data_IF_525371309954
#
_entry.id   IF_525371309954
#
_cell.length_a   1.000
_cell.length_b   1.000
_cell.length_c   1.000
_cell.angle_alpha   90.00
_cell.angle_beta   90.00
_cell.angle_gamma   90.00
#
_symmetry.space_group_name_H-M   'P 1'
#
loop_
_entity.id
_entity.type
_entity.pdbx_description
1 polymer ?
#
# COMPACT_ATOMS: atom_id res chain seq x y z
N UNK A 1 -15.38 6.86 27.21
CA UNK A 1 -14.59 7.04 28.20
C UNK A 1 -13.43 6.78 27.80
N UNK A 2 -12.26 7.94 27.90
CA UNK A 2 -10.70 8.31 27.74
C UNK A 2 -10.37 6.75 29.05
N UNK A 3 -9.35 6.32 28.21
CA UNK A 3 -8.83 5.27 29.05
C UNK A 3 -7.35 5.61 28.99
N UNK A 4 -6.83 5.81 30.34
CA UNK A 4 -5.62 5.72 30.94
C UNK A 4 -4.74 5.38 31.63
N UNK A 5 -3.60 4.47 31.78
CA UNK A 5 -2.89 3.58 32.33
C UNK A 5 -1.39 4.14 31.97
N UNK A 6 -1.08 3.71 33.27
CA UNK A 6 0.66 4.40 34.02
C UNK A 6 1.26 2.94 33.90
N UNK A 7 2.51 2.88 32.87
CA UNK A 7 3.57 2.01 32.86
C UNK A 7 4.75 2.46 32.71
N UNK A 8 5.53 2.04 33.80
CA UNK A 8 6.88 2.25 34.04
C UNK A 8 6.97 4.06 33.66
N UNK A 9 6.60 4.74 34.38
CA UNK A 9 6.28 6.15 34.24
C UNK A 9 5.83 6.73 33.04
N UNK A 10 5.32 5.92 31.96
CA UNK A 10 4.58 6.43 30.71
C UNK A 10 3.33 6.67 30.69
N UNK A 11 2.52 7.44 30.05
CA UNK A 11 1.46 7.24 30.29
C UNK A 11 0.65 7.02 28.76
N UNK A 12 0.10 6.20 28.32
CA UNK A 12 -0.50 5.59 27.66
C UNK A 12 -2.32 5.83 27.58
N UNK A 13 -2.52 6.28 26.60
CA UNK A 13 -3.80 6.77 26.36
C UNK A 13 -4.74 5.92 25.11
N UNK A 14 -5.81 5.95 25.54
CA UNK A 14 -7.08 5.14 24.29
C UNK A 14 -8.03 5.88 24.17
N UNK A 15 -8.84 6.31 22.84
CA UNK A 15 -9.84 7.22 22.29
C UNK A 15 -11.03 6.35 22.72
N UNK A 16 -12.12 6.98 22.69
CA UNK A 16 -13.67 6.58 22.69
C UNK A 16 -13.91 5.45 21.33
N UNK A 17 -13.23 6.26 20.27
CA UNK A 17 -13.48 5.23 18.61
C UNK A 17 -13.17 4.20 18.61
N UNK A 18 -11.87 3.09 19.44
CA UNK A 18 -11.23 2.35 19.28
C UNK A 18 -9.95 2.24 18.87
N UNK A 19 -9.52 3.26 18.82
CA UNK A 19 -8.38 3.87 17.96
C UNK A 19 -7.26 3.02 18.78
N UNK A 20 -5.91 2.61 18.79
CA UNK A 20 -4.85 2.33 19.45
C UNK A 20 -4.66 3.01 20.37
N UNK A 21 -3.48 2.44 21.19
CA UNK A 21 -2.94 3.29 22.21
C UNK A 21 -1.87 4.15 22.19
N UNK A 22 -1.89 5.24 22.56
CA UNK A 22 -0.93 6.07 22.26
C UNK A 22 -0.40 6.60 23.15
N UNK A 23 0.63 7.94 23.29
CA UNK A 23 2.07 8.41 24.26
C UNK A 23 2.37 9.21 23.79
N UNK A 24 1.57 10.34 24.42
CA UNK A 24 1.49 12.19 23.59
C UNK A 24 2.95 12.74 24.97
N UNK A 25 3.95 13.08 23.58
CA UNK A 25 5.30 13.16 24.21
C UNK A 25 5.77 14.35 23.15
N UNK A 26 7.50 14.94 23.91
CA UNK A 26 7.81 16.05 22.75
C UNK A 26 9.28 15.33 22.58
N UNK A 27 9.82 15.24 21.24
CA UNK A 27 10.97 14.98 20.95
C UNK A 27 12.09 15.99 20.47
N UNK A 28 13.12 15.66 21.30
CA UNK A 28 14.06 17.03 20.38
C UNK A 28 15.14 16.80 19.10
N UNK A 29 15.22 17.39 18.63
CA UNK A 29 15.95 17.25 17.44
C UNK A 29 15.52 17.56 15.95
N UNK A 30 14.40 17.23 16.15
CA UNK A 30 12.98 16.69 14.82
C UNK A 30 13.12 17.97 13.96
N UNK A 31 12.74 19.06 14.75
CA UNK A 31 12.70 20.71 14.47
C UNK A 31 14.08 21.12 14.03
N UNK A 32 14.97 20.58 14.47
CA UNK A 32 16.11 21.44 14.90
C UNK A 32 16.43 21.26 16.32
N UNK A 33 17.71 21.49 16.85
CA UNK A 33 18.47 21.72 18.25
C UNK A 33 18.08 22.01 19.39
N UNK A 34 17.34 23.31 19.02
CA UNK A 34 16.65 24.27 20.07
C UNK A 34 14.94 23.78 20.03
N UNK A 35 14.21 23.35 19.22
CA UNK A 35 12.77 23.37 18.89
C UNK A 35 12.38 21.80 19.07
N UNK A 36 11.80 21.74 19.98
CA UNK A 36 10.75 20.59 20.42
C UNK A 36 9.73 20.26 19.77
N UNK A 37 9.48 18.76 19.22
CA UNK A 37 8.21 18.45 18.45
C UNK A 37 7.34 17.92 19.25
N UNK A 38 6.14 18.08 19.07
CA UNK A 38 5.50 17.40 19.74
C UNK A 38 4.77 16.56 18.98
N UNK A 39 4.77 15.15 19.47
CA UNK A 39 4.34 13.86 18.66
C UNK A 39 3.26 12.96 19.62
N UNK A 40 2.45 12.34 18.60
CA UNK A 40 1.69 10.83 19.27
C UNK A 40 2.70 10.07 18.47
N UNK A 41 2.79 9.16 19.84
CA UNK A 41 3.38 7.92 19.25
C UNK A 41 2.27 6.38 19.82
N UNK A 42 1.89 6.06 18.72
CA UNK A 42 0.72 5.14 18.55
C UNK A 42 1.59 3.66 18.52
N UNK A 43 1.27 3.26 19.73
CA UNK A 43 1.20 1.64 20.11
C UNK A 43 0.28 0.47 19.12
N UNK A 44 0.70 0.02 18.23
CA UNK A 44 0.17 -1.23 17.57
C UNK A 44 0.08 -2.26 18.58
N UNK A 45 -1.02 -2.07 19.33
CA UNK A 45 -1.36 -3.22 20.03
C UNK A 45 -2.30 -4.57 19.57
N UNK A 46 -2.70 -4.97 18.04
CA UNK A 46 -3.66 -4.94 17.40
C UNK A 46 -2.56 -6.79 16.86
N UNK A 47 -3.27 -7.55 16.53
CA UNK A 47 -3.05 -8.40 16.11
C UNK A 47 -3.26 -8.94 14.47
N UNK A 48 -2.61 -8.18 13.20
CA UNK A 48 -2.76 -8.34 11.95
C UNK A 48 -3.82 -9.82 11.62
N UNK A 49 -3.50 -10.64 12.49
CA UNK A 49 -3.50 -11.85 12.30
C UNK A 49 -4.47 -12.66 13.39
N UNK A 50 -5.54 -11.81 13.74
CA UNK A 50 -6.72 -12.71 14.93
C UNK A 50 -8.17 -12.16 14.26
N UNK A 51 -8.70 -13.05 13.58
CA UNK A 51 -9.84 -13.14 13.47
C UNK A 51 -11.18 -13.13 14.82
N UNK A 52 -10.83 -13.35 16.28
CA UNK A 52 -11.21 -13.78 17.10
C UNK A 52 -11.10 -12.28 17.32
N UNK A 53 -11.69 -11.13 17.72
CA UNK A 53 -11.80 -10.27 18.65
C UNK A 53 -11.14 -9.25 18.23
N UNK A 54 -11.79 -7.63 17.57
CA UNK A 54 -12.08 -6.56 17.60
C UNK A 54 -12.71 -6.09 18.79
N UNK A 55 -12.68 -6.83 19.78
CA UNK A 55 -13.22 -6.63 21.28
C UNK A 55 -12.30 -7.26 21.95
N UNK A 56 -11.02 -7.44 22.01
CA UNK A 56 -9.87 -7.84 23.08
C UNK A 56 -9.22 -6.22 22.97
N UNK A 57 -9.36 -5.72 24.28
CA UNK A 57 -8.33 -4.95 24.30
C UNK A 57 -7.59 -4.97 25.45
N UNK A 58 -5.72 -4.97 23.95
CA UNK A 58 -4.95 -5.64 24.48
C UNK A 58 -4.42 -4.21 24.90
N UNK A 59 -3.15 -4.63 26.31
CA UNK A 59 -2.53 -3.46 26.18
C UNK A 59 -0.97 -3.52 25.98
N UNK A 60 0.15 -2.09 25.84
CA UNK A 60 1.43 -2.02 25.94
C UNK A 60 2.04 -3.05 25.71
N UNK A 61 2.46 -4.12 24.73
CA UNK A 61 3.54 -5.07 25.83
C UNK A 61 4.88 -4.86 26.44
N UNK A 62 5.32 -5.43 27.06
CA UNK A 62 6.60 -4.55 27.68
C UNK A 62 8.07 -4.91 26.95
N UNK A 63 7.88 -5.09 25.52
CA UNK A 63 8.82 -4.64 24.68
C UNK A 63 8.29 -3.49 24.17
N UNK A 64 7.31 -3.36 23.79
CA UNK A 64 6.76 -1.59 23.25
C UNK A 64 6.70 -0.79 24.21
N UNK A 65 6.55 -0.99 25.58
CA UNK A 65 7.12 -0.16 26.48
C UNK A 65 8.48 0.32 26.90
N UNK A 66 9.32 -0.77 26.79
CA UNK A 66 10.38 -0.32 26.65
C UNK A 66 11.02 0.08 25.40
N UNK A 67 10.33 0.07 24.20
CA UNK A 67 11.30 0.84 23.12
C UNK A 67 11.02 2.23 23.12
N UNK A 68 9.59 2.66 23.92
CA UNK A 68 8.87 3.92 23.82
C UNK A 68 9.81 4.53 25.07
N UNK A 69 10.12 3.89 25.75
CA UNK A 69 11.17 4.53 26.74
C UNK A 69 12.75 4.82 26.31
N UNK A 70 13.01 3.74 26.20
CA UNK A 70 14.17 3.38 25.47
C UNK A 70 14.32 4.73 24.01
N UNK A 71 13.63 4.60 23.55
CA UNK A 71 13.50 6.36 22.41
C UNK A 71 13.37 7.60 23.34
N UNK A 72 12.81 7.93 24.43
CA UNK A 72 12.60 9.03 25.10
C UNK A 72 14.04 9.20 26.15
N UNK A 73 14.94 8.64 25.95
CA UNK A 73 16.07 8.35 27.02
C UNK A 73 16.99 8.51 25.83
N UNK A 74 16.82 8.05 24.89
CA UNK A 74 18.31 8.45 24.25
C UNK A 74 18.00 8.78 22.57
N UNK A 75 16.61 9.87 22.22
CA UNK A 75 16.21 10.63 21.93
C UNK A 75 17.18 11.72 20.60
N UNK A 76 18.37 12.22 20.98
CA UNK A 76 19.12 13.04 20.17
C UNK A 76 19.72 11.86 19.63
N UNK A 77 20.03 11.27 19.73
CA UNK A 77 20.88 9.75 19.19
C UNK A 77 19.96 9.09 18.02
N UNK A 78 18.74 8.75 18.27
CA UNK A 78 17.67 8.58 17.83
C UNK A 78 17.43 8.93 16.44
N UNK A 79 16.56 10.21 16.93
CA UNK A 79 16.42 11.24 15.61
C UNK A 79 17.74 11.75 14.84
N UNK A 80 18.67 12.04 14.99
CA UNK A 80 19.94 11.85 14.53
C UNK A 80 20.36 10.66 13.78
N UNK A 81 20.52 9.16 14.04
CA UNK A 81 20.50 8.31 13.32
C UNK A 81 19.09 8.01 12.16
N UNK A 82 18.37 8.65 12.22
CA UNK A 82 16.62 8.56 11.53
C UNK A 82 16.67 9.68 9.97
N UNK A 83 17.15 11.14 10.94
CA UNK A 83 17.42 12.30 10.04
C UNK A 83 18.63 11.93 8.80
N UNK A 84 19.64 11.16 9.57
CA UNK A 84 21.15 10.77 8.49
C UNK A 84 20.68 9.74 7.31
N UNK A 85 19.85 8.81 7.88
CA UNK A 85 19.32 7.73 7.21
C UNK A 85 18.37 8.39 6.26
N UNK A 86 17.41 9.35 6.39
CA UNK A 86 16.21 10.27 5.83
C UNK A 86 17.30 10.72 4.55
N UNK A 87 18.59 11.64 4.85
CA UNK A 87 19.00 12.34 4.29
C UNK A 87 19.50 11.10 2.57
N UNK A 88 20.42 10.01 3.70
CA UNK A 88 20.71 9.44 2.57
C UNK A 88 20.10 8.74 1.62
N UNK A 89 18.22 8.57 1.99
CA UNK A 89 17.51 8.11 1.12
C UNK A 89 17.13 8.97 0.06
N UNK A 90 16.98 10.30 0.76
CA UNK A 90 16.27 11.44 -0.26
C UNK A 90 17.29 11.29 -1.37
N UNK A 91 18.54 11.40 -0.83
CA UNK A 91 19.80 11.55 -2.32
C UNK A 91 19.37 10.39 -3.10
N UNK A 92 19.31 9.27 -2.59
CA UNK A 92 19.55 8.56 -3.51
C UNK A 92 18.55 7.71 -4.42
N UNK A 93 16.97 8.47 -4.09
CA UNK A 93 15.95 8.48 -4.61
C UNK A 93 15.87 9.43 -6.24
N UNK A 94 16.23 10.73 -5.89
CA UNK A 94 16.54 11.61 -6.27
C UNK A 94 17.76 11.32 -7.71
N UNK A 95 18.70 10.77 -6.80
CA UNK A 95 19.65 10.18 -8.51
C UNK A 95 19.24 9.68 -8.97
N UNK A 96 18.52 7.93 -8.59
CA UNK A 96 17.86 7.33 -9.47
C UNK A 96 16.33 7.62 -10.32
N UNK A 97 15.93 8.97 -9.93
CA UNK A 97 14.84 9.61 -10.69
C UNK A 97 15.37 10.93 -11.17
N UNK A 98 16.80 11.17 -11.59
CA UNK A 98 16.94 12.02 -12.34
C UNK A 98 16.13 13.45 -13.01
N UNK A 99 15.10 12.40 -13.73
CA UNK A 99 14.24 13.22 -14.86
C UNK A 99 13.23 13.64 -14.20
N UNK A 100 13.04 13.67 -13.00
CA UNK A 100 11.88 14.36 -12.28
C UNK A 100 12.28 15.52 -11.78
N UNK A 101 13.81 15.60 -11.25
CA UNK A 101 14.14 17.13 -10.70
C UNK A 101 14.80 18.13 -10.74
N UNK A 102 14.76 18.68 -10.70
CA UNK A 102 15.73 20.16 -11.28
C UNK A 102 16.69 20.07 -10.02
N UNK A 103 18.00 21.04 -10.97
CA UNK A 103 19.32 20.76 -10.31
C UNK A 103 18.93 21.67 -8.46
N UNK A 104 17.74 22.74 -8.91
CA UNK A 104 17.39 23.82 -7.40
C UNK A 104 16.63 22.41 -6.54
N UNK A 105 15.73 21.41 -6.89
CA UNK A 105 14.92 20.56 -5.78
C UNK A 105 16.19 20.03 -4.92
N UNK A 106 17.23 19.74 -5.31
CA UNK A 106 18.61 18.87 -4.41
C UNK A 106 18.51 18.94 -3.07
N UNK A 107 18.36 18.25 -2.41
CA UNK A 107 18.59 18.11 -0.98
C UNK A 107 20.15 17.41 -0.21
N UNK A 108 20.66 18.51 -0.33
CA UNK A 108 22.04 18.34 0.11
C UNK A 108 22.83 18.31 1.64
N UNK A 109 21.93 18.95 2.58
CA UNK A 109 22.14 18.79 4.14
C UNK A 109 20.71 18.68 5.13
N UNK A 110 21.64 18.36 6.16
CA UNK A 110 20.02 17.91 7.26
C UNK A 110 19.22 19.45 7.65
N UNK A 111 19.59 20.72 6.83
CA UNK A 111 18.63 21.66 7.26
C UNK A 111 17.67 21.49 6.31
N UNK A 112 18.39 21.50 4.94
CA UNK A 112 17.22 21.60 3.76
C UNK A 112 16.63 20.24 3.79
N UNK A 113 17.19 18.93 4.04
CA UNK A 113 15.94 17.67 4.21
C UNK A 113 14.99 17.97 5.62
N UNK A 114 15.16 19.05 6.36
CA UNK A 114 14.04 19.11 7.64
C UNK A 114 13.22 20.23 6.76
N UNK A 115 13.68 21.19 6.11
CA UNK A 115 12.47 21.83 5.39
C UNK A 115 11.97 21.19 4.26
N UNK A 116 11.62 20.26 3.80
CA UNK A 116 11.62 19.40 2.98
C UNK A 116 10.88 18.23 3.52
N UNK A 117 10.20 18.05 4.72
CA UNK A 117 9.74 17.20 5.81
C UNK A 117 8.86 18.07 6.25
N UNK A 118 7.24 17.12 6.05
CA UNK A 118 6.32 17.53 7.05
C UNK A 118 5.38 16.37 7.91
N UNK A 119 5.17 16.76 8.96
CA UNK A 119 4.37 16.25 9.98
C UNK A 119 5.68 15.08 10.72
N UNK A 120 5.33 14.17 11.92
CA UNK A 120 5.94 13.01 12.43
C UNK A 120 5.35 12.65 13.01
N UNK A 121 4.95 11.04 12.54
CA UNK A 121 3.84 10.09 13.10
C UNK A 121 5.24 8.76 13.17
N UNK A 122 4.71 8.46 14.47
CA UNK A 122 5.79 7.50 15.20
C UNK A 122 4.71 6.25 16.00
N UNK A 123 5.09 5.22 15.01
CA UNK A 123 4.14 3.18 15.64
C UNK A 123 5.10 2.84 15.88
N UNK A 124 4.58 2.22 17.35
CA UNK A 124 5.49 1.10 17.88
C UNK A 124 5.07 -0.19 17.81
N UNK A 125 5.20 -0.94 17.01
CA UNK A 125 5.00 -2.44 16.21
C UNK A 125 5.00 -3.88 17.38
N UNK A 126 4.02 -4.64 17.24
CA UNK A 126 4.20 -5.71 18.02
C UNK A 126 5.00 -6.42 18.04
N UNK A 127 5.87 -6.39 16.76
CA UNK A 127 7.64 -7.87 16.78
C UNK A 127 8.22 -7.08 18.05
N UNK A 128 9.00 -7.90 18.19
CA UNK A 128 10.06 -8.22 19.22
C UNK A 128 11.15 -8.77 19.00
N UNK A 129 12.55 -8.11 19.22
CA UNK A 129 13.43 -9.15 19.12
C UNK A 129 14.54 -8.19 20.45
N UNK A 130 14.71 -9.21 20.99
CA UNK A 130 15.78 -9.25 22.03
C UNK A 130 15.05 -8.57 23.71
N UNK A 131 13.58 -7.98 23.47
CA UNK A 131 12.88 -7.65 24.19
C UNK A 131 12.73 -5.99 24.12
N UNK A 132 12.41 -5.53 22.64
CA UNK A 132 12.43 -4.45 22.27
C UNK A 132 11.69 -4.20 20.85
N UNK A 133 10.64 -3.63 21.08
CA UNK A 133 10.04 -3.55 19.81
C UNK A 133 10.24 -2.31 18.94
N UNK A 134 10.31 -2.51 17.65
CA UNK A 134 10.66 -2.07 16.83
C UNK A 134 9.78 -0.66 16.27
N UNK A 135 10.55 0.60 16.06
CA UNK A 135 9.60 1.82 16.11
C UNK A 135 9.49 2.35 14.49
N UNK A 136 8.56 2.25 13.72
CA UNK A 136 8.56 2.81 12.40
C UNK A 136 8.22 4.27 13.07
N UNK A 137 9.15 5.63 11.74
CA UNK A 137 9.17 6.86 11.78
C UNK A 137 8.40 6.93 10.44
N UNK A 138 7.17 7.87 10.65
CA UNK A 138 6.41 8.16 8.62
C UNK A 138 6.62 9.84 8.66
N UNK A 139 6.79 10.70 7.58
CA UNK A 139 6.82 11.98 7.58
C UNK A 139 6.48 12.37 5.95
N UNK A 140 5.54 13.20 5.63
CA UNK A 140 5.51 13.89 4.50
C UNK A 140 6.72 14.28 3.73
N UNK A 141 7.01 14.09 2.82
CA UNK A 141 8.19 14.74 2.08
C UNK A 141 7.65 15.28 0.40
N UNK A 142 8.59 16.14 0.28
CA UNK A 142 8.03 17.14 -0.52
C UNK A 142 8.60 16.60 -1.74
N UNK A 143 9.51 15.76 -2.12
CA UNK A 143 9.78 15.10 -3.58
C UNK A 143 9.17 14.05 -3.72
N UNK A 144 8.36 13.25 -3.01
CA UNK A 144 7.49 12.39 -2.77
C UNK A 144 6.45 12.28 -2.21
N UNK A 145 5.25 13.55 -2.43
CA UNK A 145 4.24 13.50 -2.08
C UNK A 145 2.95 12.60 -1.77
N UNK A 146 3.03 11.58 -3.10
CA UNK A 146 2.27 10.49 -3.29
C UNK A 146 2.49 9.04 -1.96
N UNK A 147 3.76 9.01 -1.68
CA UNK A 147 3.97 8.37 -1.15
C UNK A 147 4.80 7.78 0.49
N UNK A 148 5.54 9.05 0.22
CA UNK A 148 5.85 9.81 1.78
C UNK A 148 7.21 9.29 2.13
N UNK A 149 8.06 9.52 3.23
CA UNK A 149 9.13 8.83 3.92
C UNK A 149 8.92 7.80 5.09
N UNK A 150 9.41 6.91 5.04
CA UNK A 150 9.68 5.55 5.92
C UNK A 150 10.74 5.20 6.63
N UNK A 151 10.68 5.40 8.00
CA UNK A 151 12.10 4.85 8.71
C UNK A 151 11.79 3.94 9.81
N UNK A 152 12.34 2.57 9.44
CA UNK A 152 12.47 1.37 10.82
C UNK A 152 13.40 1.76 11.44
N UNK A 153 13.42 1.82 12.64
CA UNK A 153 14.41 1.71 13.57
C UNK A 153 14.14 0.64 14.55
N UNK A 154 15.56 -0.14 15.40
CA UNK A 154 14.99 -0.77 16.42
C UNK A 154 16.67 -0.31 17.39
N UNK A 155 16.20 0.38 18.66
CA UNK A 155 16.77 0.98 19.48
C UNK A 155 17.41 2.17 19.02
N UNK A 156 19.05 2.47 18.99
CA UNK A 156 19.57 3.16 17.74
C UNK A 156 20.10 3.14 16.38
N UNK A 157 19.69 1.61 15.66
CA UNK A 157 19.95 1.05 14.48
C UNK A 157 18.74 1.63 13.53
N UNK A 158 18.92 1.97 12.93
CA UNK A 158 18.40 2.00 11.54
C UNK A 158 18.07 0.55 10.74
N UNK A 159 17.24 -0.16 10.65
CA UNK A 159 16.83 -1.59 10.29
C UNK A 159 16.66 -1.23 8.72
N UNK A 160 15.47 -0.43 8.40
CA UNK A 160 15.05 0.01 7.13
C UNK A 160 15.10 1.37 7.04
N UNK A 161 14.79 1.71 5.43
CA UNK A 161 14.38 3.06 4.73
C UNK A 161 13.51 2.97 3.51
N UNK A 162 12.75 3.53 3.35
CA UNK A 162 12.33 3.89 2.25
C UNK A 162 11.22 4.81 2.22
N UNK A 163 9.76 4.59 1.30
CA UNK A 163 8.50 4.90 0.95
C UNK A 163 7.98 4.96 2.85
N UNK A 164 6.77 5.57 3.19
CA UNK A 164 5.97 5.24 3.74
C UNK A 164 5.67 3.86 4.73
N UNK A 165 5.50 2.87 3.89
CA UNK A 165 5.25 2.13 4.17
C UNK A 165 6.17 0.72 5.14
N UNK A 166 7.72 1.20 4.85
CA UNK A 166 8.82 1.31 5.74
C UNK A 166 8.36 1.35 7.12
N UNK A 167 7.43 2.39 7.80
CA UNK A 167 7.09 2.92 9.21
C UNK A 167 6.18 1.49 9.40
N UNK A 168 5.60 0.95 8.68
CA UNK A 168 4.48 0.01 9.17
C UNK A 168 4.55 -1.29 8.49
N UNK A 169 4.86 -1.42 7.76
CA UNK A 169 5.43 -3.29 7.14
C UNK A 169 6.54 -3.69 7.89
N UNK A 170 6.72 -4.94 7.71
CA UNK A 170 7.54 -6.03 8.41
C UNK A 170 8.76 -5.22 7.25
N UNK A 171 10.13 -5.11 8.16
CA UNK A 171 10.97 -4.71 7.23
C UNK A 171 11.68 -5.68 6.59
N UNK A 172 11.92 -5.53 5.83
CA UNK A 172 12.59 -6.11 4.58
C UNK A 172 14.04 -5.74 3.99
N UNK A 173 14.77 -4.74 4.38
CA UNK A 173 15.88 -4.42 3.97
C UNK A 173 16.56 -4.33 2.47
N UNK A 174 15.42 -3.65 1.73
CA UNK A 174 15.09 -2.99 0.39
C UNK A 174 16.21 -2.12 0.15
N UNK A 175 16.41 -1.05 0.81
CA UNK A 175 17.53 -0.09 0.87
C UNK A 175 19.05 -0.24 1.66
N UNK A 176 19.01 -1.33 2.09
CA UNK A 176 20.48 -1.79 2.41
C UNK A 176 22.11 -0.87 2.34
N UNK A 177 21.87 -0.37 1.06
CA UNK A 177 23.16 0.31 0.32
C UNK A 177 23.35 1.43 0.83
N UNK A 178 22.29 2.51 1.33
CA UNK A 178 22.17 3.70 2.10
C UNK A 178 22.63 3.70 3.20
N UNK A 179 22.35 2.54 3.92
CA UNK A 179 22.76 2.96 5.44
C UNK A 179 24.11 1.90 5.87
N UNK A 180 25.04 2.13 7.11
CA UNK A 180 25.95 2.05 7.62
C UNK A 180 26.23 0.51 7.44
N UNK A 181 27.52 -0.25 6.61
CA UNK A 181 27.98 -1.52 6.53
C UNK A 181 28.27 -1.77 7.89
N UNK A 182 28.86 -1.43 8.66
CA UNK A 182 29.42 -1.76 9.86
C UNK A 182 28.11 -2.11 11.17
N UNK A 183 26.93 -1.58 10.48
CA UNK A 183 25.93 -2.60 11.34
C UNK A 183 24.74 -3.56 10.44
N UNK A 184 25.12 -4.21 9.41
CA UNK A 184 24.52 -4.64 8.43
C UNK A 184 24.81 -6.00 8.92
N UNK A 185 25.29 -6.44 10.21
CA UNK A 185 25.23 -8.11 10.24
C UNK A 185 24.35 -8.14 11.52
N UNK A 186 23.86 -6.83 12.30
CA UNK A 186 22.87 -6.44 13.11
C UNK A 186 21.67 -6.94 12.97
N UNK A 187 21.82 -5.60 11.56
CA UNK A 187 20.18 -5.65 11.07
C UNK A 187 19.55 -6.98 9.81
N UNK A 188 21.07 -7.77 9.72
CA UNK A 188 20.31 -9.02 9.21
C UNK A 188 20.16 -9.73 9.69
N UNK A 189 20.48 -10.03 11.18
CA UNK A 189 19.80 -10.71 12.09
C UNK A 189 18.43 -10.26 12.32
N UNK A 190 18.12 -8.75 12.79
CA UNK A 190 16.85 -8.36 13.05
C UNK A 190 16.08 -8.67 11.77
N UNK A 191 16.44 -8.33 10.53
CA UNK A 191 15.59 -8.40 9.81
C UNK A 191 14.67 -9.98 9.40
N UNK A 192 15.95 -11.05 9.87
CA UNK A 192 15.77 -12.44 9.71
C UNK A 192 15.03 -13.17 11.01
N UNK A 193 15.15 -12.40 12.19
CA UNK A 193 14.01 -12.35 13.45
C UNK A 193 12.57 -11.73 13.29
N UNK A 194 12.54 -10.91 12.26
CA UNK A 194 11.05 -9.98 11.99
C UNK A 194 10.28 -10.89 11.08
N UNK A 195 11.03 -11.37 10.23
CA UNK A 195 10.36 -11.98 8.91
C UNK A 195 9.88 -13.49 9.83
N UNK A 196 10.83 -14.25 10.18
CA UNK A 196 10.36 -15.25 11.04
C UNK A 196 9.30 -15.39 12.07
N UNK A 197 9.32 -14.17 12.95
CA UNK A 197 7.75 -13.82 13.74
C UNK A 197 6.61 -13.63 12.67
N UNK A 198 6.69 -13.02 11.37
CA UNK A 198 5.68 -12.45 10.36
C UNK A 198 5.04 -13.85 9.70
N UNK A 199 6.06 -14.91 9.38
CA UNK A 199 5.81 -16.12 9.34
C UNK A 199 5.32 -16.96 9.99
N UNK A 200 5.64 -16.87 11.21
CA UNK A 200 5.06 -18.01 12.53
C UNK A 200 3.51 -17.07 13.15
N UNK A 201 3.33 -16.17 12.67
CA UNK A 201 2.13 -15.20 12.86
C UNK A 201 0.93 -16.01 12.32
N UNK A 202 1.26 -15.84 10.70
CA UNK A 202 0.51 -15.58 9.45
C UNK A 202 -0.07 -17.68 9.38
N UNK A 203 1.14 -18.07 9.86
CA UNK A 203 1.24 -19.76 10.15
C UNK A 203 0.22 -19.81 10.60
N UNK A 204 0.24 -19.23 11.94
CA UNK A 204 -0.71 -19.26 13.04
C UNK A 204 -2.05 -19.03 13.10
N UNK A 205 -2.18 -17.77 12.27
CA UNK A 205 -3.68 -17.14 11.99
C UNK A 205 -4.08 -18.17 10.76
N UNK A 206 -3.70 -18.65 9.72
CA UNK A 206 -4.14 -19.72 8.87
C UNK A 206 -4.64 -21.03 9.35
N UNK A 207 -3.34 -21.57 10.55
CA UNK A 207 -4.13 -22.71 11.55
C UNK A 207 -5.13 -22.28 12.37
N UNK A 208 -5.64 -21.40 12.77
CA UNK A 208 -6.45 -20.96 13.42
C UNK A 208 -7.86 -20.97 13.23
N UNK A 209 -7.70 -20.44 11.48
CA UNK A 209 -9.03 -20.31 11.01
C UNK A 209 -9.73 -21.65 11.12
N UNK A 210 -11.10 -21.66 10.46
CA UNK A 210 -12.07 -23.04 10.44
C UNK A 210 -11.53 -23.72 9.44
N UNK A 211 -11.87 -24.82 9.44
CA UNK A 211 -11.29 -25.64 8.26
C UNK A 211 -11.89 -25.40 6.91
N UNK A 212 -13.10 -25.05 6.81
CA UNK A 212 -14.24 -24.76 5.46
C UNK A 212 -13.13 -23.14 4.98
N UNK A 213 -12.74 -22.16 6.02
CA UNK A 213 -12.36 -21.11 5.33
C UNK A 213 -10.64 -21.81 4.34
N UNK A 214 -10.09 -22.52 5.75
CA UNK A 214 -8.75 -23.38 4.78
C UNK A 214 -9.11 -24.03 3.76
N UNK A 215 -9.89 -24.73 3.75
CA UNK A 215 -10.40 -25.21 2.11
C UNK A 215 -10.41 -24.08 1.16
N UNK A 216 -11.15 -23.12 1.10
CA UNK A 216 -11.22 -22.34 0.36
C UNK A 216 -9.96 -21.56 0.23
N UNK A 217 -9.16 -21.32 0.88
CA UNK A 217 -7.72 -20.87 0.78
C UNK A 217 -7.00 -22.15 0.07
N UNK A 218 -6.78 -23.24 0.26
CA UNK A 218 -5.94 -24.07 -0.06
C UNK A 218 -6.47 -24.16 -1.97
N UNK A 219 -7.83 -24.02 -2.10
CA UNK A 219 -8.35 -24.24 -3.28
C UNK A 219 -7.92 -22.88 -4.21
N UNK A 220 -7.52 -21.64 -3.80
CA UNK A 220 -7.19 -20.28 -4.28
C UNK A 220 -5.87 -20.64 -4.35
N UNK A 221 -4.66 -20.98 -3.60
CA UNK A 221 -3.29 -21.19 -3.91
C UNK A 221 -2.89 -22.36 -4.55
N UNK A 222 -4.17 -23.50 -4.92
CA UNK A 222 -3.88 -24.71 -5.78
C UNK A 222 -2.79 -25.65 -5.03
N UNK A 223 -3.45 -25.55 -3.47
CA UNK A 223 -2.47 -26.68 -3.37
C UNK A 223 -3.62 -27.92 -2.77
N UNK A 224 -2.95 -28.61 -3.65
CA UNK A 224 -4.42 -30.06 -4.00
C UNK A 224 -3.93 -30.93 -2.89
N UNK A 225 -2.85 -31.14 -2.36
CA UNK A 225 -2.58 -31.67 -0.82
C UNK A 225 -3.36 -31.45 0.25
N UNK A 226 -3.49 -30.12 0.28
CA UNK A 226 -3.97 -29.81 1.41
C UNK A 226 -5.59 -29.94 1.28
N UNK A 227 -6.51 -29.68 0.53
CA UNK A 227 -7.40 -29.75 -0.24
C UNK A 227 -8.20 -31.01 -0.07
N UNK A 228 -7.12 -32.04 -0.21
CA UNK A 228 -7.66 -33.47 -0.03
C UNK A 228 -7.48 -33.78 1.20
N UNK A 229 -6.75 -33.35 1.63
CA UNK A 229 -6.90 -33.21 3.75
C UNK A 229 -7.92 -32.95 4.35
N UNK A 230 -7.81 -31.19 4.28
CA UNK A 230 -9.01 -30.42 4.56
C UNK A 230 -10.59 -31.38 4.18
N UNK A 231 -10.54 -31.67 2.77
CA UNK A 231 -11.74 -32.71 2.72
C UNK A 231 -12.16 -33.73 3.32
N UNK A 232 -11.20 -35.03 2.82
CA UNK A 232 -11.44 -36.49 4.47
C UNK A 232 -11.38 -35.91 5.81
N UNK A 233 -11.12 -34.32 6.08
CA UNK A 233 -11.66 -33.79 7.26
C UNK A 233 -12.89 -33.63 7.63
N UNK A 234 -13.60 -33.26 6.39
CA UNK A 234 -14.99 -32.90 6.56
C UNK A 234 -15.63 -32.31 6.13
N UNK A 235 -14.28 -30.78 6.14
CA UNK A 235 -14.62 -29.86 5.31
C UNK A 235 -15.09 -29.62 4.16
N UNK A 236 -15.97 -28.55 4.60
CA UNK A 236 -16.98 -27.98 2.87
C UNK A 236 -16.72 -26.41 2.90
N UNK A 237 -16.45 -26.37 1.09
CA UNK A 237 -16.51 -24.67 1.14
C UNK A 237 -18.14 -24.52 1.45
N UNK A 238 -19.22 -24.76 1.07
CA UNK A 238 -20.68 -24.29 1.80
C UNK A 238 -20.71 -24.37 3.45
N UNK A 239 -20.15 -24.17 4.20
CA UNK A 239 -19.81 -24.15 5.75
C UNK A 239 -19.14 -22.81 6.10
N UNK A 240 -18.15 -22.00 5.22
CA UNK A 240 -17.81 -21.53 5.64
C UNK A 240 -18.68 -20.29 6.18
N UNK A 241 -18.02 -19.32 7.51
CA UNK A 241 -18.72 -18.85 8.14
C UNK A 241 -19.33 -17.20 7.56
N UNK A 242 -20.52 -17.18 8.35
CA UNK A 242 -20.91 -15.56 7.09
C UNK A 242 -20.02 -14.68 7.40
N UNK A 243 -19.48 -14.46 8.60
CA UNK A 243 -18.13 -13.48 8.72
C UNK A 243 -16.80 -13.45 8.14
N UNK A 244 -16.98 -14.59 7.57
CA UNK A 244 -15.54 -14.43 6.31
C UNK A 244 -16.45 -14.18 4.64
N UNK A 245 -15.83 -13.74 3.95
CA UNK A 245 -16.25 -13.10 3.10
C UNK A 245 -16.85 -14.36 2.11
N UNK A 246 -17.82 -14.57 1.41
CA UNK A 246 -18.47 -15.61 0.63
C UNK A 246 -17.04 -16.41 0.00
N UNK A 247 -17.64 -17.84 -0.47
CA UNK A 247 -15.91 -18.52 -1.25
C UNK A 247 -15.92 -18.01 -2.43
N UNK A 248 -16.68 -17.53 -3.01
CA UNK A 248 -17.06 -17.06 -4.57
C UNK A 248 -16.28 -16.11 -4.46
N UNK A 249 -16.11 -15.16 -3.79
CA UNK A 249 -16.18 -13.61 -3.93
C UNK A 249 -14.50 -14.22 -3.87
N UNK A 250 -13.78 -14.86 -3.05
CA UNK A 250 -12.67 -15.31 -2.45
C UNK A 250 -11.99 -15.66 -3.59
N UNK A 251 -12.85 -16.20 -4.74
CA UNK A 251 -12.12 -16.95 -5.72
C UNK A 251 -12.26 -16.20 -6.59
N UNK A 252 -12.82 -15.41 -6.65
CA UNK A 252 -12.92 -14.34 -7.65
C UNK A 252 -11.81 -12.95 -7.45
N UNK A 253 -11.54 -12.86 -6.18
CA UNK A 253 -10.01 -12.08 -5.78
C UNK A 253 -9.03 -12.40 -6.54
N UNK A 254 -8.89 -13.96 -6.87
CA UNK A 254 -7.56 -14.32 -7.67
C UNK A 254 -7.84 -14.29 -9.17
N UNK A 255 -8.68 -13.43 -9.49
CA UNK A 255 -8.97 -13.46 -10.68
C UNK A 255 -8.23 -14.27 -11.41
N UNK A 256 -8.55 -15.89 -11.27
CA UNK A 256 -7.85 -16.87 -12.30
C UNK A 256 -9.55 -17.81 -12.52
N UNK A 257 -10.24 -17.53 -13.48
CA UNK A 257 -11.20 -18.67 -14.20
C UNK A 257 -11.26 -19.94 -13.21
N UNK A 258 -10.41 -20.54 -13.61
CA UNK A 258 -9.97 -21.76 -13.35
C UNK A 258 -10.26 -22.07 -11.68
N UNK A 259 -9.58 -21.12 -10.58
CA UNK A 259 -9.76 -21.05 -9.27
C UNK A 259 -11.87 -20.87 -8.86
N UNK A 260 -12.01 -19.78 -9.66
CA UNK A 260 -13.54 -20.27 -9.73
C UNK A 260 -14.58 -21.11 -10.08
N UNK A 261 -13.84 -21.81 -11.33
CA UNK A 261 -14.24 -23.27 -11.40
C UNK A 261 -14.64 -23.85 -10.30
N UNK A 262 -12.99 -24.36 -9.91
CA UNK A 262 -13.10 -25.28 -8.90
C UNK A 262 -13.91 -24.96 -7.62
N UNK A 263 -14.32 -23.81 -7.28
CA UNK A 263 -14.82 -22.81 -6.03
C UNK A 263 -16.23 -23.71 -6.22
N UNK A 264 -17.23 -23.54 -7.41
CA UNK A 264 -18.03 -23.52 -7.57
C UNK A 264 -18.69 -25.08 -7.97
N UNK A 265 -17.11 -26.20 -8.47
CA UNK A 265 -17.67 -27.28 -8.39
C UNK A 265 -17.44 -28.08 -6.94
N UNK A 266 -17.17 -27.10 -5.88
CA UNK A 266 -17.03 -27.44 -4.38
C UNK A 266 -18.36 -27.12 -3.90
N UNK A 267 -19.45 -26.45 -4.71
CA UNK A 267 -20.75 -25.90 -4.56
C UNK A 267 -20.51 -24.67 -3.49
N UNK A 268 -19.89 -23.81 -3.59
CA UNK A 268 -20.20 -22.19 -3.58
C UNK A 268 -21.75 -21.50 -4.07
N UNK A 269 -22.08 -21.32 -3.14
CA UNK A 269 -23.32 -19.94 -3.27
C UNK A 269 -23.14 -19.02 -4.23
N UNK A 270 -23.98 -18.98 -5.41
CA UNK A 270 -23.97 -17.98 -6.18
C UNK A 270 -25.12 -16.55 -6.25
N UNK A 271 -25.59 -17.09 -5.12
CA UNK A 271 -26.59 -15.87 -4.38
C UNK A 271 -26.03 -14.96 -3.87
N UNK A 272 -25.10 -15.36 -3.19
CA UNK A 272 -24.21 -14.13 -2.63
C UNK A 272 -24.35 -12.80 -3.16
N UNK A 273 -24.17 -11.49 -1.79
CA UNK A 273 -23.87 -10.34 -2.04
C UNK A 273 -22.84 -10.05 -1.66
N UNK A 274 -22.13 -8.65 -2.23
CA UNK A 274 -20.66 -8.31 -1.58
C UNK A 274 -21.53 -7.59 -0.79
N UNK A 275 -20.81 -6.53 -0.50
CA UNK A 275 -20.34 -5.10 0.64
C UNK A 275 -21.68 -4.04 -0.70
N UNK A 276 -21.25 -4.27 -1.77
CA UNK A 276 -22.07 -3.16 -2.43
C UNK A 276 -23.39 -4.00 -3.11
N UNK A 277 -23.80 -5.36 -2.33
CA UNK A 277 -25.42 -5.81 -2.66
C UNK A 277 -25.09 -6.57 -4.06
N UNK A 278 -24.34 -6.28 -4.88
CA UNK A 278 -23.81 -7.27 -6.27
C UNK A 278 -23.78 -8.78 -6.27
N UNK A 279 -24.26 -9.83 -6.70
CA UNK A 279 -24.12 -10.93 -6.85
C UNK A 279 -22.86 -11.24 -7.47
N UNK A 280 -22.48 -12.35 -7.14
CA UNK A 280 -21.10 -12.37 -8.39
C UNK A 280 -20.91 -12.34 -9.32
N UNK A 281 -22.35 -12.94 -10.64
CA UNK A 281 -22.59 -12.16 -11.94
C UNK A 281 -22.46 -10.75 -12.34
N UNK A 282 -23.18 -10.22 -11.33
CA UNK A 282 -23.87 -8.64 -11.36
C UNK A 282 -21.95 -7.72 -11.27
N UNK A 283 -20.89 -8.63 -10.08
CA UNK A 283 -19.73 -7.97 -9.98
C UNK A 283 -18.93 -8.10 -11.45
N UNK A 284 -19.00 -9.48 -12.03
CA UNK A 284 -17.87 -9.83 -13.04
C UNK A 284 -18.75 -8.88 -14.13
N UNK A 285 -19.75 -8.65 -14.75
CA UNK A 285 -20.54 -8.07 -15.45
C UNK A 285 -19.85 -6.39 -15.55
N UNK A 286 -19.63 -6.44 -14.39
CA UNK A 286 -19.22 -4.38 -14.00
C UNK A 286 -17.90 -4.45 -14.12
N UNK A 287 -17.17 -5.23 -13.76
CA UNK A 287 -15.74 -5.73 -14.31
C UNK A 287 -15.13 -5.72 -15.55
N UNK A 288 -15.76 -6.85 -16.63
CA UNK A 288 -15.79 -6.76 -18.01
C UNK A 288 -16.45 -5.55 -18.56
N UNK A 289 -17.61 -5.10 -18.01
CA UNK A 289 -17.43 -3.39 -18.14
C UNK A 289 -16.26 -2.03 -18.66
N UNK A 290 -15.75 -2.08 -17.06
CA UNK A 290 -15.09 -1.28 -16.51
C UNK A 290 -13.72 -1.77 -17.73
N UNK A 291 -12.84 -2.81 -18.24
CA UNK A 291 -12.07 -3.55 -19.09
C UNK A 291 -12.11 -2.74 -19.99
N UNK A 292 -13.53 -3.39 -20.42
CA UNK A 292 -13.65 -2.46 -22.01
C UNK A 292 -13.59 -1.24 -22.16
N UNK A 293 -13.78 -0.27 -20.62
CA UNK A 293 -14.50 0.76 -21.08
C UNK A 293 -12.54 1.57 -21.45
N UNK A 294 -11.75 0.79 -20.39
CA UNK A 294 -10.26 0.84 -20.16
C UNK A 294 -9.75 0.37 -21.91
N UNK A 295 -9.66 -0.52 -21.93
CA UNK A 295 -9.71 -1.05 -23.30
C UNK A 295 -9.71 -0.10 -24.57
N UNK A 296 -11.05 0.47 -24.21
CA UNK A 296 -11.22 1.19 -25.64
C UNK A 296 -10.43 2.66 -25.18
N UNK A 297 -10.22 3.24 -24.40
CA UNK A 297 -9.54 4.56 -23.72
C UNK A 297 -7.86 3.91 -24.23
N UNK A 298 -7.34 3.56 -24.35
CA UNK A 298 -5.99 2.49 -24.41
C UNK A 298 -5.89 2.87 -25.83
N UNK A 299 -7.00 2.47 -26.72
CA UNK A 299 -7.35 2.34 -28.31
C UNK A 299 -7.29 3.69 -28.70
N UNK A 300 -7.48 4.64 -27.72
CA UNK A 300 -7.96 6.46 -28.45
C UNK A 300 -9.13 6.62 -28.56
N UNK A 301 -9.95 5.50 -27.98
CA UNK A 301 -11.64 5.87 -28.51
C UNK A 301 -12.25 6.99 -27.57
N UNK A 302 -12.16 8.10 -28.50
CA UNK A 302 -12.59 9.32 -27.85
C UNK A 302 -14.48 9.63 -27.14
N UNK A 303 -15.17 8.59 -27.70
CA UNK A 303 -16.55 8.46 -26.72
C UNK A 303 -16.49 7.71 -25.68
N UNK A 304 -15.79 7.01 -25.44
CA UNK A 304 -15.37 6.19 -24.09
C UNK A 304 -14.59 7.24 -23.30
N UNK A 305 -13.87 8.06 -23.46
CA UNK A 305 -13.09 9.10 -22.93
C UNK A 305 -14.33 10.22 -22.91
N UNK A 306 -15.03 10.41 -23.54
CA UNK A 306 -16.14 11.03 -23.00
C UNK A 306 -16.71 11.19 -22.04
N UNK A 307 -17.55 9.34 -22.49
CA UNK A 307 -18.25 9.03 -21.06
C UNK A 307 -17.62 9.20 -19.76
N UNK A 308 -16.31 8.85 -19.48
CA UNK A 308 -15.62 9.04 -18.36
C UNK A 308 -15.84 10.05 -17.61
N UNK A 309 -15.09 11.24 -18.81
CA UNK A 309 -14.98 13.00 -18.69
C UNK A 309 -16.20 13.28 -18.16
N UNK A 310 -17.51 13.00 -18.58
CA UNK A 310 -18.66 12.96 -18.21
C UNK A 310 -19.40 13.00 -17.05
N UNK A 311 -19.19 11.66 -16.27
CA UNK A 311 -19.14 10.89 -15.15
C UNK A 311 -18.39 12.19 -14.08
N UNK A 312 -17.50 12.04 -14.33
CA UNK A 312 -16.32 12.52 -13.27
C UNK A 312 -16.23 14.25 -13.05
N UNK A 313 -16.70 14.88 -14.50
CA UNK A 313 -16.92 16.59 -14.33
C UNK A 313 -18.60 16.90 -13.95
N UNK A 314 -19.17 15.77 -13.77
CA UNK A 314 -20.37 16.14 -13.47
C UNK A 314 -21.45 17.25 -14.54
N UNK A 315 -20.74 17.55 -15.76
CA UNK A 315 -21.00 18.94 -16.68
C UNK A 315 -22.40 18.10 -17.83
N UNK A 316 -23.28 19.05 -18.38
CA UNK A 316 -24.23 18.99 -19.22
C UNK A 316 -23.39 18.60 -20.63
N UNK A 317 -22.14 18.86 -20.59
CA UNK A 317 -21.16 18.66 -22.25
C UNK A 317 -21.82 17.22 -22.63
N UNK A 318 -21.88 17.65 -23.89
CA UNK A 318 -22.08 16.28 -25.19
C UNK A 318 -20.73 16.00 -25.43
N UNK A 319 -19.80 17.22 -25.30
CA UNK A 319 -18.30 16.51 -25.81
C UNK A 319 -17.18 17.11 -24.89
N UNK A 320 -17.19 16.60 -23.30
CA UNK A 320 -15.97 17.31 -22.76
C UNK A 320 -14.58 17.25 -22.64
N UNK A 321 -14.22 16.70 -23.70
CA UNK A 321 -13.05 16.73 -24.11
C UNK A 321 -12.49 17.52 -25.04
N UNK A 322 -13.49 17.88 -25.99
CA UNK A 322 -13.64 19.00 -26.82
C UNK A 322 -13.74 20.36 -26.15
N UNK A 323 -14.68 20.18 -25.35
CA UNK A 323 -14.57 21.69 -24.12
C UNK A 323 -13.12 21.96 -23.36
N UNK A 324 -12.29 20.64 -23.41
CA UNK A 324 -11.09 20.59 -22.24
C UNK A 324 -10.18 21.45 -23.42
N UNK A 325 -10.00 20.82 -24.72
CA UNK A 325 -9.35 21.52 -25.80
C UNK A 325 -9.39 23.13 -26.11
N UNK A 326 -10.92 23.24 -26.16
CA UNK A 326 -10.99 24.49 -26.30
C UNK A 326 -10.60 25.50 -25.71
N UNK A 327 -10.46 25.39 -24.19
CA UNK A 327 -9.90 26.08 -23.27
C UNK A 327 -8.60 25.98 -23.16
N UNK A 328 -8.18 25.00 -23.55
CA UNK A 328 -6.28 24.98 -23.63
C UNK A 328 -5.97 25.63 -24.99
N UNK A 329 -6.40 25.77 -25.94
CA UNK A 329 -6.38 26.53 -27.01
C UNK A 329 -6.50 27.94 -26.81
N UNK A 330 -7.51 28.33 -25.77
CA UNK A 330 -7.87 30.12 -25.56
C UNK A 330 -6.62 30.10 -24.43
N UNK A 331 -6.24 29.59 -23.24
CA UNK A 331 -5.09 29.51 -22.82
C UNK A 331 -3.52 30.07 -23.65
N UNK A 332 -3.44 29.10 -24.38
CA UNK A 332 -2.62 29.12 -25.26
C UNK A 332 -2.16 30.38 -26.42
N UNK A 333 -3.43 30.73 -26.45
CA UNK A 333 -3.53 32.39 -27.11
C UNK A 333 -3.67 34.10 -26.10
N UNK A 334 -3.71 33.61 -24.86
CA UNK A 334 -3.02 34.47 -23.75
C UNK A 334 -1.36 34.93 -23.70
N UNK A 335 -0.56 33.57 -23.96
CA UNK A 335 0.80 33.87 -23.88
C UNK A 335 1.22 34.07 -22.41
N UNK A 336 2.21 33.92 -22.45
CA UNK A 336 3.15 33.72 -20.85
C UNK A 336 3.65 32.54 -20.62
N UNK A 337 3.48 32.00 -19.13
CA UNK A 337 3.98 30.94 -18.85
C UNK A 337 3.03 29.72 -18.82
N UNK A 338 1.67 30.63 -18.83
CA UNK A 338 0.24 29.31 -18.30
C UNK A 338 0.08 28.94 -20.16
N UNK A 339 0.67 29.72 -20.74
CA UNK A 339 0.80 28.95 -22.61
C UNK A 339 1.69 27.70 -22.61
N UNK A 340 2.83 27.69 -22.04
CA UNK A 340 3.54 26.29 -22.17
C UNK A 340 2.84 25.60 -21.35
N UNK A 341 2.64 25.37 -20.01
CA UNK A 341 1.88 24.67 -19.44
C UNK A 341 0.82 24.02 -20.01
N UNK A 342 -0.26 24.92 -20.74
CA UNK A 342 -1.65 24.58 -21.78
C UNK A 342 -0.99 23.88 -23.39
N UNK A 343 0.07 23.55 -23.65
CA UNK A 343 0.69 23.58 -24.84
C UNK A 343 1.04 21.81 -24.77
N UNK A 344 1.96 21.80 -22.63
CA UNK A 344 2.37 20.48 -22.66
C UNK A 344 0.97 19.23 -22.09
N UNK A 345 -0.20 20.09 -21.77
CA UNK A 345 -1.27 19.36 -21.17
C UNK A 345 -2.38 19.30 -22.56
N UNK A 346 -2.15 19.74 -23.76
CA UNK A 346 -2.91 19.42 -24.93
C UNK A 346 -1.92 18.49 -25.55
N UNK A 347 -0.80 18.39 -25.92
CA UNK A 347 0.19 17.28 -26.49
C UNK A 347 -0.31 15.90 -25.42
N UNK A 348 -0.24 16.06 -24.51
CA UNK A 348 -0.71 14.78 -23.82
C UNK A 348 -2.48 14.40 -23.69
N UNK A 349 -2.85 15.45 -24.00
CA UNK A 349 -4.62 14.88 -24.59
C UNK A 349 -4.51 14.13 -26.03
N UNK A 350 -4.16 14.54 -26.97
CA UNK A 350 -3.29 14.47 -28.40
C UNK A 350 -2.65 13.33 -27.96
N UNK A 351 -1.58 13.08 -27.03
CA UNK A 351 -1.43 11.12 -27.27
C UNK A 351 -2.09 10.34 -27.11
N UNK A 352 -3.44 10.92 -25.78
CA UNK A 352 -4.29 10.26 -25.30
C UNK A 352 -5.09 9.83 -25.94
N UNK A 353 -5.43 10.57 -27.29
CA UNK A 353 -6.57 10.47 -28.51
C UNK A 353 -6.13 9.94 -29.59
N UNK A 354 -4.85 10.01 -30.22
CA UNK A 354 -4.42 9.49 -31.05
C UNK A 354 -3.11 8.52 -31.47
N UNK A 355 -3.21 8.01 -32.55
CA UNK A 355 -1.87 6.64 -32.56
C UNK A 355 -0.50 7.61 -31.77
N UNK A 356 -0.29 6.82 -30.62
CA UNK A 356 1.36 7.53 -30.12
C UNK A 356 2.29 7.26 -31.37
N UNK A 357 2.78 8.58 -31.60
CA UNK A 357 4.11 8.85 -32.46
C UNK A 357 4.84 7.82 -32.07
N UNK A 358 5.18 7.03 -33.47
CA UNK A 358 6.76 5.80 -33.44
C UNK A 358 7.72 6.72 -32.51
N UNK A 359 8.30 6.29 -31.88
CA UNK A 359 9.35 6.56 -30.84
C UNK A 359 10.50 6.95 -31.66
N UNK A 360 10.51 8.05 -31.17
CA UNK A 360 11.61 9.17 -31.75
C UNK A 360 12.80 8.42 -31.58
N UNK A 361 13.94 7.70 -32.70
CA UNK A 361 14.85 7.07 -32.74
C UNK A 361 15.94 8.28 -31.95
N UNK A 362 16.62 7.80 -30.97
CA UNK A 362 17.71 8.52 -30.35
C UNK A 362 17.74 8.41 -28.74
N UNK A 363 16.82 7.42 -27.91
CA UNK A 363 17.08 7.37 -26.40
C UNK A 363 17.80 5.94 -25.94
N UNK A 364 18.21 5.83 -25.10
CA UNK A 364 18.57 4.57 -24.77
C UNK A 364 17.81 3.70 -24.73
N UNK A 365 17.82 2.84 -25.19
CA UNK A 365 16.48 1.51 -24.44
C UNK A 365 16.47 0.84 -23.10
N UNK A 366 15.41 1.56 -22.34
CA UNK A 366 15.24 1.12 -20.96
C UNK A 366 16.08 -0.15 -21.18
N UNK A 367 16.94 -0.61 -20.01
CA UNK A 367 17.56 -1.76 -20.00
C UNK A 367 16.73 -2.85 -19.04
N UNK A 368 15.83 -3.52 -19.90
CA UNK A 368 15.29 -4.79 -19.37
C UNK A 368 14.80 -5.24 -17.91
N UNK A 369 13.38 -4.60 -18.02
CA UNK A 369 12.45 -5.10 -17.22
C UNK A 369 11.78 -5.74 -18.34
N UNK A 370 11.32 -6.78 -18.06
CA UNK A 370 10.26 -7.65 -18.43
C UNK A 370 9.14 -6.48 -18.60
N UNK A 371 8.41 -5.58 -19.66
CA UNK A 371 8.00 -4.98 -19.97
C UNK A 371 5.99 -6.06 -20.46
N UNK A 372 5.91 -6.60 -19.96
CA UNK A 372 4.15 -6.60 -20.93
C UNK A 372 3.45 -5.48 -20.96
N UNK A 373 3.01 -5.52 -22.82
CA UNK A 373 2.59 -4.02 -23.02
C UNK A 373 1.42 -4.13 -22.26
N UNK A 374 1.14 -2.94 -21.97
CA UNK A 374 0.13 -2.23 -20.44
C UNK A 374 -1.25 -2.75 -21.16
N UNK A 375 -1.09 -2.57 -22.54
CA UNK A 375 -2.44 -2.92 -23.25
C UNK A 375 -2.77 -4.26 -23.77
N UNK A 376 -2.06 -4.67 -24.14
CA UNK A 376 -2.27 -6.30 -23.72
C UNK A 376 -2.48 -6.79 -22.70
N UNK A 377 -2.14 -6.22 -21.47
CA UNK A 377 -2.32 -6.94 -20.20
C UNK A 377 -3.85 -6.66 -19.67
N UNK A 378 -4.04 -5.36 -20.43
CA UNK A 378 -5.62 -4.63 -20.25
C UNK A 378 -6.62 -5.81 -20.99
N UNK A 379 -5.95 -6.30 -21.81
CA UNK A 379 -6.72 -7.58 -23.07
C UNK A 379 -6.87 -8.39 -22.17
N UNK A 380 -5.56 -9.23 -21.55
CA UNK A 380 -5.70 -10.54 -21.18
C UNK A 380 -6.33 -10.38 -20.15
N UNK A 381 -6.49 -9.31 -19.15
CA UNK A 381 -7.36 -9.06 -17.81
C UNK A 381 -9.09 -9.27 -18.19
N UNK A 382 -9.11 -8.65 -19.59
CA UNK A 382 -10.61 -8.58 -20.17
C UNK A 382 -10.72 -9.62 -20.56
N UNK A 383 -10.02 -10.76 -21.00
CA UNK A 383 -10.50 -12.26 -21.51
C UNK A 383 -10.56 -12.88 -20.27
N UNK A 384 -9.88 -12.48 -19.07
CA UNK A 384 -10.44 -13.61 -17.88
C UNK A 384 -11.59 -13.72 -17.37
N UNK A 385 -11.96 -11.99 -16.96
CA UNK A 385 -12.58 -11.58 -16.92
C UNK A 385 -14.25 -11.89 -17.54
N UNK A 386 -13.91 -12.17 -19.08
CA UNK A 386 -15.01 -12.94 -20.31
C UNK A 386 -15.09 -13.85 -19.34
N UNK A 387 -14.20 -14.93 -19.31
CA UNK A 387 -13.99 -16.22 -18.90
C UNK A 387 -14.98 -16.30 -17.53
N UNK A 388 -14.42 -15.81 -16.48
CA UNK A 388 -15.01 -15.91 -14.75
C UNK A 388 -16.38 -15.81 -15.15
N UNK A 389 -17.18 -14.66 -16.18
CA UNK A 389 -18.42 -14.12 -16.14
C UNK A 389 -19.70 -15.19 -16.60
N UNK A 390 -18.61 -15.92 -17.71
CA UNK A 390 -18.68 -17.01 -18.89
C UNK A 390 -19.52 -18.41 -17.92
N UNK A 391 -18.26 -18.31 -16.69
CA UNK A 391 -18.44 -19.66 -15.92
C UNK A 391 -19.82 -19.36 -15.10
N UNK A 392 -18.93 -18.25 -14.23
CA UNK A 392 -20.82 -17.85 -13.59
C UNK A 392 -21.74 -18.16 -13.90
N UNK A 393 -22.12 -17.33 -15.36
CA UNK A 393 -23.61 -18.07 -15.91
C UNK A 393 -24.29 -18.81 -16.08
N UNK A 394 -23.04 -20.00 -16.60
CA UNK A 394 -23.22 -21.59 -16.38
C UNK A 394 -23.43 -21.97 -15.62
N UNK A 395 -23.36 -21.86 -14.44
CA UNK A 395 -23.58 -22.27 -13.29
C UNK A 395 -25.08 -21.98 -12.19
N UNK A 396 -25.31 -20.82 -12.77
CA UNK A 396 -26.35 -20.41 -12.63
C UNK A 396 -27.70 -20.55 -12.86
#
# INVERSE_FOLDING_TARGET
>A
MKKTIQIEGLSFTRGEDGDGWCCETSLNGWNGPEKPCDVVIEIDTDDEFSWAASDVERQPTEAQVAAVKFLLENQSRIIERVLDASLCWARYFMQNNEDWFDDDDAIESLADLRDNLGGLDILVRPQAVDGFAWIGFSTDCEWDEEHGLGIAVWKDIVIDVGQADVSFSTPCGGFDEVLPVEEKEIREHLLSSLEEQEQQAEAAYLASLPDSVKLVHAICIGDGDEVQRLKQGGAKVSEVPAQFPAPIFMAIQSQDPTVVAAIIDEGASLSVKNEEGQTPVEFAEQMVENFKITARMQAGDTDAINAMLGGLLGGDSSDPLQSIQDTLDEIRGLGGEFAEAAQDMGELFDALTGELPSRVDGGPAPRDASHDDPRQATLDTLEQWQQILKTLKQST
#
